data_IF_737288744496
#
_entry.id   IF_737288744496
#
_cell.length_a   1.000
_cell.length_b   1.000
_cell.length_c   1.000
_cell.angle_alpha   90.00
_cell.angle_beta   90.00
_cell.angle_gamma   90.00
#
_symmetry.space_group_name_H-M   'P 1'
#
loop_
_entity.id
_entity.type
_entity.pdbx_description
1 polymer ?
#
# COMPACT_ATOMS: atom_id res chain seq x y z
N UNK A 1 20.10 -17.13 0.25
CA UNK A 1 19.67 -15.69 0.59
C UNK A 1 17.81 -15.59 0.56
N UNK A 2 17.52 -15.60 1.65
CA UNK A 2 16.10 -14.85 1.77
C UNK A 2 16.27 -14.15 1.15
N UNK A 3 14.52 -14.15 0.07
CA UNK A 3 14.12 -12.72 -0.43
C UNK A 3 13.89 -11.65 0.51
N UNK A 4 14.10 -10.63 -0.17
CA UNK A 4 13.72 -9.39 0.92
C UNK A 4 12.18 -9.18 1.07
N UNK A 5 11.49 -9.55 0.78
CA UNK A 5 9.70 -9.37 0.66
C UNK A 5 9.35 -10.72 1.45
N UNK A 6 9.90 -11.56 0.92
CA UNK A 6 9.45 -13.10 2.63
C UNK A 6 10.04 -12.63 3.79
N UNK A 7 11.59 -12.07 4.11
CA UNK A 7 11.40 -11.48 5.52
C UNK A 7 10.94 -9.93 5.67
N UNK A 8 9.83 -9.26 4.95
CA UNK A 8 9.06 -8.45 5.21
C UNK A 8 7.84 -8.81 5.69
N UNK A 9 7.09 -9.69 4.95
CA UNK A 9 6.09 -11.08 5.31
C UNK A 9 5.84 -11.72 6.84
N UNK A 10 7.31 -12.61 7.02
CA UNK A 10 7.23 -12.41 8.14
C UNK A 10 7.55 -11.79 9.66
N UNK A 11 8.13 -10.89 9.00
CA UNK A 11 8.08 -9.23 10.49
C UNK A 11 6.86 -8.36 10.33
N UNK A 12 6.17 -8.22 9.19
CA UNK A 12 5.03 -7.66 9.32
C UNK A 12 3.58 -8.44 10.10
N UNK A 13 3.70 -9.66 9.60
CA UNK A 13 2.99 -10.93 10.23
C UNK A 13 3.43 -10.81 11.90
N UNK A 14 4.89 -11.18 12.48
CA UNK A 14 5.05 -11.20 13.83
C UNK A 14 4.62 -9.86 14.29
N UNK A 15 4.27 -8.60 13.91
CA UNK A 15 4.46 -7.31 14.66
C UNK A 15 2.88 -7.63 14.79
N UNK A 16 1.60 -7.78 13.30
CA UNK A 16 0.50 -7.77 13.68
C UNK A 16 0.34 -9.08 14.84
N UNK A 17 0.23 -10.26 14.83
CA UNK A 17 0.60 -10.89 15.50
C UNK A 17 0.37 -10.31 16.87
N UNK A 18 1.70 -10.17 17.24
CA UNK A 18 1.94 -9.22 18.50
C UNK A 18 1.43 -8.32 19.14
N UNK A 19 0.38 -7.56 17.97
CA UNK A 19 -1.08 -6.72 18.07
C UNK A 19 -2.21 -7.68 18.74
N UNK A 20 -1.82 -8.85 18.18
CA UNK A 20 -3.71 -9.29 18.64
C UNK A 20 -4.28 -9.78 17.10
N UNK A 21 -3.65 -9.49 16.09
CA UNK A 21 -4.22 -9.74 15.31
C UNK A 21 -3.68 -11.48 14.37
N UNK A 22 -4.29 -12.00 15.49
CA UNK A 22 -4.09 -13.87 14.61
C UNK A 22 -4.83 -14.31 13.19
N UNK A 23 -5.50 -13.15 13.25
CA UNK A 23 -6.31 -13.72 12.08
C UNK A 23 -5.93 -12.68 9.91
N UNK A 24 -4.34 -12.28 11.33
CA UNK A 24 -3.92 -11.36 9.83
C UNK A 24 -3.80 -12.34 8.68
N UNK A 25 -3.53 -11.77 7.52
CA UNK A 25 -3.41 -12.54 5.84
C UNK A 25 -2.07 -11.16 5.60
N UNK A 26 -1.08 -11.84 5.12
CA UNK A 26 -0.05 -10.96 4.12
C UNK A 26 0.13 -11.98 2.61
N UNK A 27 -0.14 -11.39 2.00
CA UNK A 27 -0.02 -11.78 0.31
C UNK A 27 1.04 -10.47 -0.48
N UNK A 28 1.63 -11.26 -1.22
CA UNK A 28 2.04 -11.18 -2.22
C UNK A 28 1.62 -9.76 -3.16
N UNK A 29 2.18 -8.86 -3.59
CA UNK A 29 0.97 -8.23 -4.63
C UNK A 29 2.18 -8.29 -5.52
N UNK A 30 3.68 -7.55 -5.63
CA UNK A 30 4.70 -7.73 -6.67
C UNK A 30 6.20 -7.65 -5.54
N UNK A 31 7.10 -8.35 -6.61
CA UNK A 31 8.18 -8.37 -6.02
C UNK A 31 8.72 -7.61 -4.40
N UNK A 32 8.01 -6.29 -4.80
CA UNK A 32 8.09 -5.04 -3.85
C UNK A 32 7.30 -4.66 -3.24
N UNK A 33 5.89 -5.10 -3.05
CA UNK A 33 4.31 -4.43 -2.58
C UNK A 33 4.01 -6.32 -1.84
N UNK A 34 3.97 -6.10 -0.58
CA UNK A 34 2.79 -6.77 -0.09
C UNK A 34 1.30 -6.42 0.81
N UNK A 35 0.19 -6.95 0.76
CA UNK A 35 -0.88 -6.57 1.10
C UNK A 35 -1.30 -7.00 2.29
N UNK A 36 -1.04 -6.54 3.69
CA UNK A 36 -1.97 -6.95 5.13
C UNK A 36 -2.98 -6.88 4.77
N UNK A 37 -4.52 -7.67 5.52
CA UNK A 37 -5.07 -7.29 5.89
C UNK A 37 -5.58 -7.80 6.86
N UNK A 38 -6.37 -7.02 7.56
CA UNK A 38 -6.96 -7.38 9.08
C UNK A 38 -8.22 -7.31 9.03
N UNK A 39 -9.20 -7.60 10.49
CA UNK A 39 -10.59 -7.21 10.78
C UNK A 39 -10.60 -5.87 10.91
N UNK A 40 -11.77 -5.04 10.23
CA UNK A 40 -11.83 -3.80 10.38
C UNK A 40 -12.08 -3.20 11.53
N UNK A 41 -12.48 -3.91 12.24
CA UNK A 41 -12.97 -3.60 13.49
C UNK A 41 -11.70 -2.88 15.01
N UNK A 42 -10.36 -2.88 14.38
CA UNK A 42 -9.16 -2.70 15.45
C UNK A 42 -8.49 -1.76 14.29
N UNK A 43 -8.64 -1.07 13.31
CA UNK A 43 -7.95 -0.76 12.36
C UNK A 43 -6.89 0.47 12.97
N UNK A 44 -7.11 1.01 13.61
CA UNK A 44 -6.71 1.90 14.54
C UNK A 44 -5.47 1.28 15.09
N UNK A 45 -5.70 -0.13 15.62
CA UNK A 45 -4.56 -0.82 16.34
C UNK A 45 -3.65 -1.54 15.59
N UNK A 46 -4.20 -1.59 14.11
CA UNK A 46 -3.30 -2.56 12.89
C UNK A 46 -2.24 -1.21 12.53
N UNK A 47 -2.68 0.01 12.16
CA UNK A 47 -2.28 1.22 12.13
C UNK A 47 -0.77 1.43 12.93
N UNK A 48 -1.27 1.37 14.05
CA UNK A 48 -0.37 1.46 15.07
C UNK A 48 0.80 0.25 14.91
N UNK A 49 0.63 -1.15 15.21
CA UNK A 49 1.05 -2.38 14.66
C UNK A 49 2.12 -2.34 13.40
N UNK A 50 1.79 -1.29 12.67
CA UNK A 50 2.11 -1.19 10.88
C UNK A 50 3.18 0.18 10.90
N UNK A 51 3.29 0.67 11.63
CA UNK A 51 4.11 1.99 12.22
C UNK A 51 5.53 1.74 11.90
N UNK A 52 6.25 0.60 12.15
CA UNK A 52 7.73 0.52 11.82
C UNK A 52 8.00 0.15 10.36
N UNK A 53 6.70 -0.07 9.29
CA UNK A 53 6.55 -0.17 8.22
C UNK A 53 6.72 0.61 7.20
N UNK A 54 7.11 0.82 5.77
CA UNK A 54 6.45 1.83 5.13
C UNK A 54 5.14 1.07 4.61
N UNK A 55 4.08 2.33 4.83
CA UNK A 55 2.61 1.36 4.93
C UNK A 55 1.83 2.84 3.60
N UNK A 56 0.61 2.14 3.05
CA UNK A 56 -0.26 2.81 2.82
C UNK A 56 -1.61 2.16 3.22
N UNK A 57 -2.62 2.82 3.68
CA UNK A 57 -3.93 2.43 3.75
C UNK A 57 -4.80 2.12 2.12
N UNK A 58 -5.46 1.06 2.27
CA UNK A 58 -5.84 0.85 0.55
C UNK A 58 -7.32 1.00 1.04
N UNK A 59 -8.58 0.77 -0.28
CA UNK A 59 -9.96 0.42 0.27
C UNK A 59 -10.30 -0.38 0.74
N UNK A 60 -11.19 -0.30 1.97
CA UNK A 60 -11.63 -1.65 2.73
C UNK A 60 -12.05 -2.43 1.91
N UNK A 61 -12.11 -3.82 2.05
CA UNK A 61 -12.78 -5.14 1.50
C UNK A 61 -13.52 -6.10 2.37
N UNK A 62 -14.95 -6.21 2.37
CA UNK A 62 -15.95 -6.78 3.47
C UNK A 62 -15.40 -6.74 4.62
N UNK A 63 -15.27 -5.79 5.33
CA UNK A 63 -15.22 -5.62 6.75
C UNK A 63 -13.37 -6.30 7.28
N UNK A 64 -12.43 -5.76 6.21
CA UNK A 64 -11.50 -6.15 6.53
C UNK A 64 -11.03 -4.52 6.04
N UNK A 65 -9.26 -3.94 7.29
CA UNK A 65 -8.75 -3.17 6.59
C UNK A 65 -7.96 -3.38 5.71
N UNK A 66 -7.14 -2.83 4.54
CA UNK A 66 -5.82 -3.42 3.97
C UNK A 66 -5.21 -2.43 4.21
N UNK A 67 -3.83 -3.18 4.03
CA UNK A 67 -2.55 -1.70 4.00
C UNK A 67 -1.60 -2.41 2.70
N UNK A 68 -1.02 -1.62 1.93
CA UNK A 68 -0.18 -1.88 1.45
C UNK A 68 1.42 -1.67 1.86
N UNK A 69 1.94 -3.03 2.09
CA UNK A 69 3.15 -2.86 3.16
C UNK A 69 4.54 -2.98 2.06
N UNK A 70 5.53 -1.99 2.22
CA UNK A 70 6.63 -2.20 1.49
C UNK A 70 8.18 -2.36 1.70
N UNK A 71 8.85 -2.95 1.25
CA UNK A 71 10.32 -2.98 2.04
C UNK A 71 10.95 -1.61 2.65
N UNK A 72 11.48 -1.88 3.92
CA UNK A 72 12.29 -0.98 4.29
C UNK A 72 13.71 -0.36 3.41
N UNK A 73 13.66 0.83 3.08
CA UNK A 73 14.65 1.24 2.04
C UNK A 73 15.88 0.67 2.28
N UNK A 74 16.69 -0.25 1.33
CA UNK A 74 17.97 0.10 1.41
C UNK A 74 18.92 1.03 1.15
N UNK A 75 19.04 1.75 0.75
CA UNK A 75 19.65 3.21 -0.03
C UNK A 75 19.64 4.04 1.33
N UNK A 76 20.77 4.85 1.36
CA UNK A 76 21.21 5.62 2.63
C UNK A 76 20.08 6.82 2.59
N UNK A 77 19.52 7.48 1.29
CA UNK A 77 18.62 8.60 1.40
C UNK A 77 17.06 7.92 0.60
N UNK A 78 16.86 6.66 1.29
CA UNK A 78 14.78 7.60 0.61
C UNK A 78 14.40 8.50 0.58
N UNK A 79 13.68 8.64 -0.38
CA UNK A 79 12.85 9.44 -0.74
C UNK A 79 11.38 9.33 -0.75
N UNK A 80 10.50 10.35 -0.18
CA UNK A 80 8.96 10.63 -0.18
C UNK A 80 8.73 11.01 -1.33
N UNK A 81 7.94 10.47 -2.32
CA UNK A 81 7.82 11.60 -3.48
C UNK A 81 6.09 11.83 -3.39
N UNK A 82 5.74 13.23 -3.03
CA UNK A 82 4.76 13.63 -3.07
C UNK A 82 4.28 13.02 -4.99
N UNK A 83 2.86 12.07 -5.04
CA UNK A 83 1.98 11.80 -6.41
C UNK A 83 1.35 12.63 -6.25
N UNK A 84 0.86 12.90 -7.33
CA UNK A 84 -0.04 13.66 -7.96
C UNK A 84 -1.25 12.62 -8.53
N UNK A 85 -2.18 12.06 -8.60
CA UNK A 85 -3.02 11.48 -9.78
C UNK A 85 -4.12 11.69 -9.66
N UNK A 86 -4.89 10.85 -10.98
CA UNK A 86 -6.35 11.06 -11.52
C UNK A 86 -6.80 9.60 -11.39
N UNK A 87 -7.63 9.35 -10.68
CA UNK A 87 -8.14 8.08 -11.32
C UNK A 87 -9.57 8.38 -12.04
N UNK A 88 -9.61 7.40 -13.28
CA UNK A 88 -10.37 7.51 -14.79
C UNK A 88 -11.37 6.47 -14.39
N UNK A 89 -12.21 5.74 -15.17
CA UNK A 89 -13.28 4.77 -15.51
C UNK A 89 -14.40 4.75 -14.78
N UNK A 90 -15.41 3.91 -15.28
CA UNK A 90 -16.51 3.66 -14.32
C UNK A 90 -16.40 2.79 -13.24
N UNK A 91 -17.02 3.99 -12.18
CA UNK A 91 -17.01 3.14 -10.38
C UNK A 91 -15.91 3.77 -9.83
N UNK A 92 -15.50 5.08 -10.19
CA UNK A 92 -14.67 6.18 -9.37
C UNK A 92 -15.34 6.32 -8.67
N UNK A 93 -15.31 6.26 -7.28
CA UNK A 93 -15.75 6.57 -5.86
C UNK A 93 -16.11 7.86 -6.08
N UNK A 94 -17.14 8.46 -5.71
CA UNK A 94 -17.66 10.21 -5.89
C UNK A 94 -16.93 10.80 -5.05
N UNK A 95 -16.43 10.65 -4.04
CA UNK A 95 -15.15 11.21 -3.12
C UNK A 95 -13.95 11.91 -3.95
N UNK A 96 -13.72 11.20 -5.35
CA UNK A 96 -12.12 10.84 -6.36
C UNK A 96 -12.45 11.74 -7.56
N UNK A 97 -14.33 11.38 -8.14
CA UNK A 97 -14.25 12.18 -9.49
C UNK A 97 -13.89 13.64 -9.63
N UNK A 98 -13.44 13.40 -10.95
CA UNK A 98 -13.20 14.83 -11.25
C UNK A 98 -11.78 15.80 -10.37
N UNK A 99 -11.17 15.09 -9.69
CA UNK A 99 -10.28 15.71 -8.54
C UNK A 99 -8.76 15.05 -9.08
N UNK A 100 -7.80 15.70 -8.80
CA UNK A 100 -6.36 15.90 -8.51
C UNK A 100 -6.46 15.38 -7.39
N UNK A 101 -5.66 14.08 -6.94
CA UNK A 101 -5.83 13.49 -5.72
C UNK A 101 -4.13 13.43 -5.43
N UNK A 102 -3.90 13.66 -4.22
CA UNK A 102 -2.80 13.30 -3.72
C UNK A 102 -2.38 12.46 -2.72
N UNK A 103 -0.66 11.77 -2.96
CA UNK A 103 -0.59 10.77 -1.95
C UNK A 103 0.69 11.12 -1.75
N UNK A 104 1.19 10.24 -0.61
CA UNK A 104 2.82 10.29 -0.17
C UNK A 104 3.31 9.60 -0.44
N UNK A 105 4.09 8.78 -1.50
CA UNK A 105 4.78 7.27 -1.35
C UNK A 105 5.91 7.33 -1.70
N UNK A 106 6.80 6.36 -0.58
CA UNK A 106 8.04 6.32 -0.31
C UNK A 106 8.51 5.61 -1.14
N UNK A 107 9.61 5.94 -2.03
CA UNK A 107 10.42 5.65 -3.37
C UNK A 107 11.53 4.81 -2.46
N UNK A 108 12.21 3.99 -2.67
CA UNK A 108 13.52 3.40 -2.95
C UNK A 108 13.63 2.85 -3.81
N UNK A 109 15.22 3.13 -4.73
CA UNK A 109 16.02 2.42 -5.39
C UNK A 109 16.15 1.50 -5.15
N UNK A 110 15.72 -0.03 -6.12
CA UNK A 110 15.91 -1.11 -5.98
C UNK A 110 14.77 -1.98 -4.84
N UNK A 111 14.30 -0.95 -4.34
CA UNK A 111 13.26 -1.83 -3.39
C UNK A 111 11.54 -1.34 -3.71
N UNK A 112 11.59 -0.73 -4.07
CA UNK A 112 9.96 0.36 -4.58
C UNK A 112 10.41 0.91 -5.84
N UNK A 113 9.64 0.68 -6.73
CA UNK A 113 9.39 1.11 -8.04
C UNK A 113 8.42 2.20 -8.35
N UNK A 114 8.54 2.99 -9.36
CA UNK A 114 7.69 3.97 -9.65
C UNK A 114 6.52 3.56 -10.23
N UNK A 115 6.94 2.10 -11.03
CA UNK A 115 6.09 1.24 -11.49
C UNK A 115 4.97 0.31 -10.64
N UNK A 116 5.00 0.51 -9.26
CA UNK A 116 4.24 -0.40 -8.17
C UNK A 116 3.42 1.15 -8.06
N UNK A 117 3.42 2.07 -8.38
CA UNK A 117 2.67 3.63 -7.61
C UNK A 117 0.91 3.16 -7.89
N UNK A 118 1.25 2.82 -9.03
CA UNK A 118 -0.43 3.45 -9.78
C UNK A 118 -1.32 1.59 -9.15
N UNK A 119 -0.30 0.82 -8.86
CA UNK A 119 -1.12 -0.64 -8.12
C UNK A 119 -1.72 -0.67 -6.73
N UNK A 120 -0.82 0.56 -6.27
CA UNK A 120 -0.66 0.90 -5.01
C UNK A 120 -2.22 2.09 -4.65
N UNK A 121 -2.48 2.76 -5.96
CA UNK A 121 -3.65 3.96 -5.71
C UNK A 121 -4.70 3.10 -6.21
N UNK A 122 -4.89 2.26 -7.36
CA UNK A 122 -5.97 1.71 -7.83
C UNK A 122 -6.61 0.70 -6.81
N UNK A 123 -5.54 0.24 -5.96
CA UNK A 123 -6.29 -0.56 -4.66
C UNK A 123 -6.58 0.20 -3.34
N UNK A 124 -5.81 1.71 -3.39
CA UNK A 124 -6.69 2.53 -2.66
C UNK A 124 -8.20 3.35 -3.14
N UNK A 125 -7.92 3.34 -4.49
CA UNK A 125 -9.55 4.06 -5.09
C UNK A 125 -10.23 3.12 -5.57
N UNK A 126 -9.98 1.89 -6.12
CA UNK A 126 -11.14 0.93 -6.48
C UNK A 126 -11.32 -0.06 -5.64
N UNK A 127 -10.58 -0.67 -4.80
CA UNK A 127 -10.24 -1.84 -4.51
C UNK A 127 -9.89 -3.15 -5.45
N UNK A 128 -9.12 -3.07 -6.29
CA UNK A 128 -8.82 -3.80 -7.03
C UNK A 128 -7.22 -3.61 -7.81
N UNK A 129 -6.75 -4.47 -8.54
CA UNK A 129 -5.22 -3.94 -9.24
C UNK A 129 -6.08 -4.10 -10.63
N UNK A 130 -6.94 -4.80 -10.94
CA UNK A 130 -7.05 -4.79 -12.61
C UNK A 130 -7.44 -3.36 -12.93
N UNK A 131 -7.57 -2.72 -12.40
CA UNK A 131 -7.74 -1.30 -12.34
C UNK A 131 -6.38 -0.12 -12.76
N UNK A 132 -5.27 -0.85 -12.78
CA UNK A 132 -3.64 -0.26 -12.64
C UNK A 132 -3.73 1.03 -13.68
N UNK A 133 -4.58 0.28 -14.71
CA UNK A 133 -4.30 1.41 -16.06
C UNK A 133 -4.96 2.58 -16.00
N UNK A 134 -6.30 2.78 -14.90
CA UNK A 134 -7.00 3.82 -14.77
C UNK A 134 -6.47 4.79 -14.03
N UNK A 135 -4.84 4.52 -13.21
CA UNK A 135 -4.58 5.56 -12.64
C UNK A 135 -3.76 6.36 -13.08
N UNK A 136 -3.56 7.90 -13.58
CA UNK A 136 -2.62 8.30 -14.48
C UNK A 136 -2.12 8.97 -13.23
N UNK A 137 -0.75 8.80 -12.95
CA UNK A 137 0.19 9.38 -12.12
C UNK A 137 0.78 10.74 -12.97
N UNK A 138 0.52 11.92 -12.20
CA UNK A 138 0.78 13.25 -13.03
C UNK A 138 1.93 14.08 -12.11
N UNK A 139 2.92 14.23 -12.73
CA UNK A 139 4.16 14.81 -12.34
C UNK A 139 4.05 16.56 -12.10
N UNK A 140 3.82 16.98 -11.39
CA UNK A 140 3.85 18.18 -10.96
C UNK A 140 5.66 18.72 -11.51
N UNK A 141 5.84 19.82 -12.03
CA UNK A 141 6.76 20.68 -12.09
C UNK A 141 7.75 20.97 -11.36
#
# INVERSE_FOLDING_TARGET
MSNPIDALAADALSSLTAAGFDAALIVRASDTMLIASVPDTRRQWATVALKPFTTLPLADAGGRARYAVFPEPQDSTPYSRTVYFRATGGGVPRRFVGRTLVDTVLITPGDTTEADIPKALALNVFGTLARTDDITVIRLA
#
